data_IF_511238460184
#
_entry.id   IF_511238460184
#
_cell.length_a   1.000
_cell.length_b   1.000
_cell.length_c   1.000
_cell.angle_alpha   90.00
_cell.angle_beta   90.00
_cell.angle_gamma   90.00
#
_symmetry.space_group_name_H-M   'P 1'
#
loop_
_entity.id
_entity.type
_entity.pdbx_description
1 polymer ?
#
# COMPACT_ATOMS: atom_id res chain seq x y z
N UNK A 1 3.08 -16.26 -31.75
CA UNK A 1 2.85 -16.82 -31.29
C UNK A 1 2.32 -17.28 -29.91
N UNK A 2 1.62 -18.03 -29.54
CA UNK A 2 0.97 -17.96 -28.12
C UNK A 2 2.11 -18.34 -27.15
N UNK A 3 2.37 -17.16 -25.79
CA UNK A 3 3.22 -17.59 -24.90
C UNK A 3 2.90 -19.26 -24.36
N UNK A 4 4.55 -19.83 -24.59
CA UNK A 4 4.34 -21.26 -23.71
C UNK A 4 3.93 -21.31 -22.50
N UNK A 5 3.00 -22.01 -22.17
CA UNK A 5 1.96 -22.09 -20.91
C UNK A 5 0.46 -21.16 -20.52
N UNK A 6 0.79 -20.16 -21.52
CA UNK A 6 -0.48 -19.07 -21.88
C UNK A 6 -2.23 -20.05 -21.25
N UNK A 7 -2.14 -21.12 -21.93
CA UNK A 7 -3.74 -21.78 -22.16
C UNK A 7 -3.94 -22.43 -20.49
N UNK A 8 -2.38 -23.11 -19.87
CA UNK A 8 -2.51 -23.42 -18.72
C UNK A 8 -2.51 -22.67 -17.04
N UNK A 9 -1.99 -20.95 -17.41
CA UNK A 9 -2.15 -20.27 -16.98
C UNK A 9 -4.06 -19.88 -16.61
N UNK A 10 -4.67 -19.68 -17.59
CA UNK A 10 -5.95 -19.07 -18.01
C UNK A 10 -6.82 -20.64 -17.22
N UNK A 11 -6.31 -21.61 -17.32
CA UNK A 11 -7.28 -22.65 -16.87
C UNK A 11 -7.14 -22.44 -15.58
N UNK A 12 -5.64 -22.33 -14.51
CA UNK A 12 -5.09 -21.98 -13.53
C UNK A 12 -6.26 -20.72 -12.84
N UNK A 13 -6.09 -19.39 -13.55
CA UNK A 13 -6.96 -18.29 -13.16
C UNK A 13 -8.02 -18.41 -13.03
N UNK A 14 -8.86 -19.00 -14.25
CA UNK A 14 -10.72 -19.52 -13.64
C UNK A 14 -11.03 -20.50 -12.79
N UNK A 15 -10.42 -21.01 -11.93
CA UNK A 15 -10.62 -21.86 -11.14
C UNK A 15 -10.12 -21.61 -9.69
N UNK A 16 -8.77 -20.52 -9.44
CA UNK A 16 -8.48 -19.95 -8.31
C UNK A 16 -9.37 -18.40 -8.11
N UNK A 17 -9.63 -18.20 -9.19
CA UNK A 17 -10.28 -16.31 -8.94
C UNK A 17 -11.89 -16.38 -7.95
N UNK A 18 -11.93 -18.19 -8.08
CA UNK A 18 -12.78 -18.25 -6.61
C UNK A 18 -12.82 -18.14 -5.41
N UNK A 19 -11.33 -18.55 -5.20
CA UNK A 19 -10.40 -19.08 -4.04
C UNK A 19 -9.72 -17.90 -3.70
N UNK A 20 -9.50 -17.06 -4.65
CA UNK A 20 -8.32 -15.66 -4.43
C UNK A 20 -8.82 -15.02 -3.44
N UNK A 21 -7.64 -14.89 -2.12
CA UNK A 21 -7.09 -14.75 -1.30
C UNK A 21 -6.77 -13.18 -1.10
N UNK A 22 -6.17 -12.60 -2.82
CA UNK A 22 -5.60 -11.28 -2.62
C UNK A 22 -6.08 -10.28 -1.81
N UNK A 23 -5.40 -9.51 -0.91
CA UNK A 23 -6.00 -8.49 -0.26
C UNK A 23 -5.22 -7.31 -0.88
N UNK A 24 -4.25 -6.78 -1.57
CA UNK A 24 -3.30 -6.54 -2.71
C UNK A 24 -2.58 -6.67 -4.03
N UNK A 25 -3.80 -5.55 -4.58
CA UNK A 25 -3.49 -6.05 -6.21
C UNK A 25 -2.30 -5.08 -6.49
N UNK A 26 -1.35 -4.27 -6.01
CA UNK A 26 -0.60 -2.88 -6.56
C UNK A 26 1.13 -4.15 -5.97
N UNK A 27 2.07 -3.49 -6.45
CA UNK A 27 3.65 -4.00 -5.90
C UNK A 27 3.51 -4.19 -4.39
N UNK A 28 4.59 -5.08 -4.23
CA UNK A 28 4.92 -5.40 -2.18
C UNK A 28 4.75 -3.74 -1.78
N UNK A 29 5.63 -3.16 -2.89
CA UNK A 29 5.96 -2.00 -2.21
C UNK A 29 5.13 -0.73 -2.38
N UNK A 30 3.84 -0.97 -3.00
CA UNK A 30 2.54 -0.26 -2.34
C UNK A 30 1.79 -0.74 -1.45
N UNK A 31 2.12 -1.62 -0.57
CA UNK A 31 1.48 -2.08 0.53
C UNK A 31 1.70 -1.45 1.51
N UNK A 32 3.20 -1.14 1.63
CA UNK A 32 3.67 -0.03 2.49
C UNK A 32 2.90 1.29 2.83
N UNK A 33 3.03 2.09 1.37
CA UNK A 33 2.23 3.17 1.05
C UNK A 33 0.97 3.19 1.27
N UNK A 34 -0.03 2.14 1.14
CA UNK A 34 -0.91 2.29 1.52
C UNK A 34 -1.42 2.27 3.02
N UNK A 35 -0.62 1.14 3.55
CA UNK A 35 -0.67 0.89 4.63
C UNK A 35 -0.35 2.15 5.93
N UNK A 36 0.43 2.99 5.38
CA UNK A 36 0.43 4.44 6.13
C UNK A 36 -0.47 5.56 5.87
N UNK A 37 -1.30 5.28 4.79
CA UNK A 37 -2.17 6.38 4.35
C UNK A 37 -3.10 6.01 5.14
N UNK A 38 -3.47 4.75 5.11
CA UNK A 38 -4.77 3.96 6.26
C UNK A 38 -4.42 4.51 7.94
N UNK A 39 -3.44 4.28 8.18
CA UNK A 39 -2.93 4.33 9.61
C UNK A 39 -2.79 5.43 9.50
N UNK A 40 -2.20 6.68 9.16
CA UNK A 40 -2.06 8.13 9.65
C UNK A 40 -3.38 8.75 9.43
N UNK A 41 -4.45 8.25 8.64
CA UNK A 41 -5.96 8.56 8.39
C UNK A 41 -7.01 8.49 9.54
N UNK A 42 -6.49 6.94 9.65
CA UNK A 42 -7.32 6.75 10.81
C UNK A 42 -6.91 7.17 12.72
N UNK A 43 -5.98 7.67 12.66
CA UNK A 43 -5.16 8.09 13.75
C UNK A 43 -5.75 8.93 14.24
N UNK A 44 -6.03 10.41 13.08
CA UNK A 44 -6.76 11.38 13.42
C UNK A 44 -7.82 11.43 14.23
N UNK A 45 -9.11 10.66 13.14
CA UNK A 45 -9.83 9.74 13.99
C UNK A 45 -10.11 9.77 15.30
N UNK A 46 -9.26 9.45 15.84
CA UNK A 46 -8.93 9.04 17.30
C UNK A 46 -8.03 10.05 17.81
N UNK A 47 -8.07 11.49 17.78
CA UNK A 47 -7.00 12.39 18.44
C UNK A 47 -6.13 11.78 18.30
N UNK A 48 -5.46 11.48 17.79
CA UNK A 48 -3.78 11.32 17.69
C UNK A 48 -3.24 11.48 16.39
N UNK A 49 -1.82 11.87 16.56
CA UNK A 49 -0.93 12.56 15.14
C UNK A 49 0.33 11.70 15.23
N UNK A 50 0.38 11.28 14.33
CA UNK A 50 1.82 10.82 14.26
C UNK A 50 2.60 11.65 13.86
N UNK A 51 4.13 11.81 14.19
CA UNK A 51 4.95 13.36 13.89
C UNK A 51 6.53 12.44 13.35
N UNK A 52 6.34 10.73 13.32
CA UNK A 52 7.52 9.92 12.78
C UNK A 52 6.71 8.75 12.18
N UNK A 53 7.99 8.72 10.62
CA UNK A 53 7.72 7.66 10.02
C UNK A 53 8.96 7.08 9.92
N UNK A 54 8.83 5.45 10.83
CA UNK A 54 10.61 4.74 10.61
C UNK A 54 9.77 3.61 9.19
N UNK A 55 10.61 3.63 8.26
CA UNK A 55 10.27 2.89 6.95
C UNK A 55 11.87 2.77 6.40
N UNK A 56 12.30 1.51 6.10
CA UNK A 56 13.31 0.99 5.39
C UNK A 56 14.45 1.67 4.62
N UNK A 57 13.74 2.43 4.01
CA UNK A 57 14.79 2.72 2.79
C UNK A 57 14.25 3.64 1.66
N UNK A 58 13.39 3.25 1.16
CA UNK A 58 12.51 4.18 -0.19
C UNK A 58 11.98 5.28 0.50
N UNK A 59 11.46 6.66 0.09
CA UNK A 59 10.79 8.06 -0.11
C UNK A 59 9.87 7.90 -0.31
N UNK A 60 9.35 7.09 -0.53
CA UNK A 60 7.79 6.28 -1.35
C UNK A 60 6.19 7.05 -0.53
N UNK A 61 6.81 6.54 0.26
CA UNK A 61 5.67 6.19 1.39
C UNK A 61 5.55 7.80 2.25
N UNK A 62 6.82 8.26 2.64
CA UNK A 62 7.01 8.96 3.17
C UNK A 62 6.74 10.58 2.45
N UNK A 63 7.02 10.61 0.80
CA UNK A 63 6.29 11.65 -0.20
C UNK A 63 4.90 11.47 -0.03
N UNK A 64 4.37 10.43 -0.09
CA UNK A 64 2.81 10.20 -0.20
C UNK A 64 2.06 10.63 0.79
N UNK A 65 2.68 10.19 2.29
CA UNK A 65 1.95 11.01 3.21
C UNK A 65 2.51 12.87 3.39
N UNK A 66 3.20 12.98 2.85
CA UNK A 66 3.45 14.73 2.88
C UNK A 66 2.24 15.39 1.91
N UNK A 67 2.34 14.51 0.69
CA UNK A 67 1.17 15.21 -0.20
C UNK A 67 -0.35 15.19 0.50
N UNK A 68 -0.31 13.43 1.13
CA UNK A 68 -1.67 13.26 2.08
C UNK A 68 -2.28 14.24 2.92
N UNK A 69 -1.19 14.85 3.21
CA UNK A 69 -1.45 16.07 4.52
C UNK A 69 -1.83 15.21 5.46
N UNK A 70 -2.36 14.42 6.25
CA UNK A 70 -3.36 13.44 7.59
C UNK A 70 -3.65 14.61 8.00
N UNK A 71 -2.78 15.23 8.43
CA UNK A 71 -2.70 16.27 9.90
C UNK A 71 -2.77 17.54 9.94
N UNK A 72 -3.36 18.43 8.39
CA UNK A 72 -3.27 19.29 7.99
C UNK A 72 -1.69 20.15 7.75
N UNK A 73 -1.59 20.63 9.21
CA UNK A 73 -0.34 21.55 9.00
C UNK A 73 0.59 21.25 9.86
N UNK A 74 0.74 20.02 10.78
CA UNK A 74 1.20 19.15 11.74
C UNK A 74 2.60 18.63 10.61
N UNK A 75 3.64 18.51 10.67
CA UNK A 75 4.51 17.87 9.85
C UNK A 75 5.05 16.48 10.13
N UNK A 76 5.32 15.34 9.56
CA UNK A 76 6.19 14.15 9.76
C UNK A 76 6.98 14.29 9.15
N UNK A 77 8.21 13.50 10.14
CA UNK A 77 9.55 13.51 9.72
C UNK A 77 9.69 12.31 8.92
N UNK A 78 10.72 11.93 8.63
CA UNK A 78 11.22 10.15 8.68
C UNK A 78 12.25 10.42 9.52
N UNK A 79 12.68 9.04 9.77
CA UNK A 79 13.71 8.53 11.08
C UNK A 79 14.39 6.76 9.46
#
# INVERSE_FOLDING_TARGET
MKKKGEAAYIEWWEQHKMSCTINHTHSAEMMEVEVAKVMFSCSRGRGLSYTTLFADGDCKTFNELLELRPYGDTSICKE
#
